data_IF_407973021645
#
_entry.id   IF_407973021645
#
_cell.length_a   1.000
_cell.length_b   1.000
_cell.length_c   1.000
_cell.angle_alpha   90.00
_cell.angle_beta   90.00
_cell.angle_gamma   90.00
#
_symmetry.space_group_name_H-M   'P 1'
#
loop_
_entity.id
_entity.type
_entity.pdbx_description
1 polymer ?
#
# COMPACT_ATOMS: atom_id res chain seq x y z
N UNK A 1 -26.13 -0.40 8.06
CA UNK A 1 -24.42 -0.77 8.25
C UNK A 1 -23.36 0.13 7.09
N UNK A 2 -22.66 0.58 7.69
CA UNK A 2 -21.71 1.53 7.01
C UNK A 2 -20.95 0.50 6.15
N UNK A 3 -20.58 0.34 5.05
CA UNK A 3 -19.47 0.09 4.22
C UNK A 3 -18.32 0.97 4.62
N UNK A 4 -17.21 -0.13 4.98
CA UNK A 4 -15.37 0.93 4.89
C UNK A 4 -15.61 1.81 3.78
N UNK A 5 -16.03 1.33 2.61
CA UNK A 5 -15.55 2.00 1.47
C UNK A 5 -16.46 3.46 1.82
N UNK A 6 -17.34 3.80 1.98
CA UNK A 6 -18.13 5.38 2.66
C UNK A 6 -17.54 5.69 3.28
N UNK A 7 -16.89 5.58 3.82
CA UNK A 7 -15.65 6.21 4.88
C UNK A 7 -14.90 6.96 4.23
N UNK A 8 -14.22 6.24 3.43
CA UNK A 8 -13.11 7.01 2.23
C UNK A 8 -13.60 7.78 1.62
N UNK A 9 -14.52 7.87 0.57
CA UNK A 9 -15.19 8.71 0.12
C UNK A 9 -15.91 9.91 0.65
N UNK A 10 -15.88 10.00 2.03
CA UNK A 10 -16.35 10.96 2.57
C UNK A 10 -15.37 12.13 3.22
N UNK A 11 -15.92 13.27 3.44
CA UNK A 11 -14.99 14.50 3.80
C UNK A 11 -14.42 14.32 5.09
N UNK A 12 -14.91 13.45 5.85
CA UNK A 12 -14.26 12.89 7.28
C UNK A 12 -12.77 12.35 6.85
N UNK A 13 -12.84 11.54 6.01
CA UNK A 13 -10.97 10.67 5.95
C UNK A 13 -10.00 12.28 5.33
N UNK A 14 -10.66 13.15 4.54
CA UNK A 14 -9.53 14.28 4.30
C UNK A 14 -9.82 14.60 5.71
N UNK A 15 -10.55 15.43 5.97
CA UNK A 15 -9.96 15.92 7.98
C UNK A 15 -9.45 15.15 8.75
N UNK A 16 -9.55 13.84 8.91
CA UNK A 16 -8.60 13.48 9.55
C UNK A 16 -7.44 13.42 9.41
N UNK A 17 -6.95 13.04 7.87
CA UNK A 17 -5.72 13.09 7.36
C UNK A 17 -5.30 14.53 7.72
N UNK A 18 -6.01 15.81 7.37
CA UNK A 18 -5.50 17.42 7.60
C UNK A 18 -5.14 17.11 8.99
N UNK A 19 -6.08 17.01 10.00
CA UNK A 19 -5.85 16.79 11.85
C UNK A 19 -4.49 15.87 11.71
N UNK A 20 -4.07 14.74 11.45
CA UNK A 20 -2.93 13.80 11.93
C UNK A 20 -1.83 14.50 11.34
N UNK A 21 -1.75 15.18 9.88
CA UNK A 21 -0.94 15.87 9.52
C UNK A 21 -0.66 17.64 10.36
N UNK A 22 -0.95 18.09 10.83
CA UNK A 22 -0.96 18.61 11.92
C UNK A 22 -0.19 18.18 13.42
N UNK A 23 -0.86 17.21 13.76
CA UNK A 23 -0.38 16.72 14.95
C UNK A 23 0.91 15.63 15.12
N UNK A 24 1.06 15.14 13.75
CA UNK A 24 2.65 13.96 13.67
C UNK A 24 3.54 14.63 12.61
N UNK A 25 4.65 13.93 12.90
CA UNK A 25 6.19 14.29 12.04
C UNK A 25 5.71 13.35 10.91
N UNK A 26 4.84 12.34 11.34
CA UNK A 26 4.92 11.12 10.23
C UNK A 26 3.46 10.13 10.90
N UNK A 27 2.78 10.03 9.84
CA UNK A 27 1.44 9.01 9.68
C UNK A 27 1.34 8.31 8.99
N UNK A 28 1.62 6.71 9.80
CA UNK A 28 1.79 5.20 8.97
C UNK A 28 0.17 5.01 9.15
N UNK A 29 -0.10 4.77 7.73
CA UNK A 29 -1.43 4.00 7.40
C UNK A 29 -1.44 2.18 7.07
N UNK A 30 -1.93 1.97 7.94
CA UNK A 30 -2.01 0.53 7.59
C UNK A 30 -3.10 0.47 6.52
N UNK A 31 -3.03 -0.39 5.55
CA UNK A 31 -4.38 -0.76 4.89
C UNK A 31 -4.53 -2.18 4.42
N UNK A 32 -5.85 -2.40 3.71
CA UNK A 32 -5.89 -3.91 3.60
C UNK A 32 -5.16 -4.14 2.13
N UNK A 33 -5.22 -5.64 1.83
CA UNK A 33 -4.64 -5.60 0.35
C UNK A 33 -5.78 -4.70 -1.11
N UNK A 34 -4.57 -4.47 -1.40
CA UNK A 34 -5.14 -3.95 -2.92
C UNK A 34 -6.32 -4.42 -3.68
N UNK A 35 -6.48 -5.69 -3.48
CA UNK A 35 -7.88 -6.41 -4.22
C UNK A 35 -8.49 -6.51 -3.43
N UNK A 36 -8.25 -6.95 -1.84
CA UNK A 36 -9.32 -7.03 -1.00
C UNK A 36 -10.32 -6.38 -0.75
N UNK A 37 -9.89 -5.10 -0.83
CA UNK A 37 -11.23 -4.28 -0.82
C UNK A 37 -10.78 -2.83 -1.48
N UNK A 38 -12.06 -2.40 -1.78
CA UNK A 38 -11.41 -0.80 -2.90
C UNK A 38 -10.72 0.51 -2.32
N UNK A 39 -11.22 0.05 -0.67
CA UNK A 39 -10.69 1.23 0.28
C UNK A 39 -9.46 1.77 0.40
N UNK A 40 -7.75 0.70 0.12
CA UNK A 40 -6.69 1.17 -0.22
C UNK A 40 -6.43 1.96 -1.76
N UNK A 41 -7.03 1.65 -3.04
CA UNK A 41 -7.13 2.28 -4.01
C UNK A 41 -7.62 3.25 -3.47
N UNK A 42 -8.52 3.62 -3.25
CA UNK A 42 -9.14 4.88 -2.54
C UNK A 42 -8.26 6.18 -1.72
N UNK A 43 -7.90 5.74 -1.20
CA UNK A 43 -6.86 5.93 -0.08
C UNK A 43 -5.83 6.37 -0.18
N UNK A 44 -4.66 5.53 -1.55
CA UNK A 44 -3.32 5.67 -1.82
C UNK A 44 -3.37 6.94 -2.42
N UNK A 45 -3.94 7.66 -3.31
CA UNK A 45 -4.09 8.93 -4.11
C UNK A 45 -3.91 10.00 -3.11
N UNK A 46 -4.43 9.97 -1.60
CA UNK A 46 -4.60 11.21 -0.47
C UNK A 46 -3.71 11.28 0.46
N UNK A 47 -2.52 10.21 0.29
CA UNK A 47 -1.32 10.56 1.00
C UNK A 47 0.12 10.80 0.49
N UNK A 48 0.79 11.07 1.34
CA UNK A 48 2.02 11.44 0.37
C UNK A 48 3.22 10.65 -0.45
N UNK A 49 2.87 9.10 -0.15
CA UNK A 49 3.26 8.26 -0.76
C UNK A 49 3.07 7.07 -0.27
N UNK A 50 2.99 5.64 -1.07
CA UNK A 50 2.73 4.43 -0.67
C UNK A 50 3.71 3.62 -1.08
N UNK A 51 4.26 2.61 0.01
CA UNK A 51 5.12 1.16 0.18
C UNK A 51 3.99 0.17 -0.59
N UNK A 52 4.51 -0.59 -1.54
CA UNK A 52 3.73 -1.50 -1.92
C UNK A 52 4.81 -2.81 -1.39
N UNK A 53 3.73 -3.71 -0.52
CA UNK A 53 4.38 -5.07 -0.08
C UNK A 53 4.26 -5.84 -0.73
N UNK A 54 5.19 -6.60 -0.80
CA UNK A 54 5.27 -8.20 -1.89
C UNK A 54 5.80 -8.98 -0.84
N UNK A 55 4.75 -9.98 -0.44
CA UNK A 55 5.44 -11.46 0.71
C UNK A 55 6.10 -12.32 -0.33
N UNK A 56 7.26 -13.10 -0.02
CA UNK A 56 8.14 -14.13 -0.22
C UNK A 56 6.93 -15.39 -0.29
N UNK A 57 7.08 -16.24 -1.41
CA UNK A 57 6.28 -17.33 -1.53
C UNK A 57 4.91 -17.06 -0.94
N UNK A 58 4.20 -15.98 -0.88
CA UNK A 58 2.63 -15.86 -1.09
C UNK A 58 2.25 -14.29 -2.10
N UNK A 59 2.87 -13.89 -2.26
CA UNK A 59 2.27 -12.68 -3.61
C UNK A 59 2.97 -13.43 -4.37
N UNK A 60 1.85 -13.77 -5.57
CA UNK A 60 2.29 -14.26 -7.24
C UNK A 60 2.52 -13.17 -7.62
N UNK A 61 3.77 -13.30 -8.79
CA UNK A 61 4.07 -11.38 -9.50
C UNK A 61 2.96 -11.74 -10.46
N UNK A 62 2.19 -12.56 -10.99
CA UNK A 62 1.15 -11.25 -11.81
C UNK A 62 -0.21 -10.75 -10.72
N UNK A 63 -0.86 -11.17 -10.20
CA UNK A 63 -1.78 -10.06 -8.84
C UNK A 63 -0.80 -9.32 -8.85
N UNK A 64 0.34 -9.20 -8.14
CA UNK A 64 0.97 -8.21 -7.47
C UNK A 64 1.45 -6.94 -8.30
N UNK A 65 1.55 -7.51 -10.18
CA UNK A 65 1.71 -6.54 -11.01
C UNK A 65 0.61 -5.84 -11.42
N UNK A 66 -0.74 -6.59 -11.63
CA UNK A 66 -1.88 -6.04 -11.68
C UNK A 66 -2.19 -4.97 -10.62
N UNK A 67 -2.25 -5.51 -9.34
CA UNK A 67 -2.34 -4.42 -8.60
C UNK A 67 -1.30 -3.26 -8.29
N UNK A 68 -0.07 -3.21 -8.55
CA UNK A 68 0.77 -1.86 -9.41
C UNK A 68 -0.07 -1.37 -10.01
N UNK A 69 -0.74 -2.12 -11.09
CA UNK A 69 -1.05 -0.82 -12.36
C UNK A 69 -2.31 -0.29 -11.97
N UNK A 70 -3.13 -1.11 -11.15
CA UNK A 70 -4.50 -0.39 -10.64
C UNK A 70 -4.22 0.88 -9.40
N UNK A 71 -2.74 0.55 -8.48
CA UNK A 71 -2.64 1.89 -7.81
C UNK A 71 -1.81 2.71 -8.69
N UNK A 72 -1.87 2.60 -9.96
CA UNK A 72 -0.89 4.01 -10.90
C UNK A 72 -2.14 4.70 -11.56
N UNK A 73 -3.41 3.26 -12.17
CA UNK A 73 -4.32 4.44 -12.86
C UNK A 73 -5.18 4.89 -11.88
N UNK A 74 -5.23 4.96 -10.20
CA UNK A 74 -5.55 5.49 -9.73
C UNK A 74 -4.54 6.71 -8.92
N UNK A 75 -3.36 7.23 -9.60
CA UNK A 75 -2.50 8.13 -9.40
C UNK A 75 -2.12 8.13 -7.87
N UNK A 76 -1.78 6.66 -7.43
CA UNK A 76 -0.98 6.50 -6.12
C UNK A 76 0.33 6.81 -6.41
N UNK A 77 0.60 7.69 -5.55
CA UNK A 77 2.35 8.00 -5.47
C UNK A 77 3.13 6.60 -4.96
N UNK A 78 3.08 5.81 -5.41
CA UNK A 78 4.17 4.53 -5.35
C UNK A 78 5.69 4.55 -5.05
N UNK A 79 6.55 4.84 -3.44
CA UNK A 79 7.59 5.49 -3.38
C UNK A 79 8.44 4.19 -3.72
N UNK A 80 7.58 2.99 -3.83
CA UNK A 80 8.71 1.81 -3.58
C UNK A 80 8.05 0.67 -3.41
N UNK A 81 9.02 -0.60 -3.15
CA UNK A 81 8.23 -2.03 -3.06
C UNK A 81 9.42 -2.12 -1.84
N UNK A 82 8.65 -2.88 -0.96
CA UNK A 82 9.09 -3.91 0.53
C UNK A 82 8.84 -5.31 -0.29
N UNK A 83 10.00 -6.09 -0.23
CA UNK A 83 10.51 -7.38 -0.41
C UNK A 83 10.12 -8.03 1.35
N UNK A 84 9.08 -8.41 1.74
CA UNK A 84 8.23 -9.11 2.78
C UNK A 84 8.93 -10.76 3.18
N UNK A 85 9.65 -11.34 4.37
CA UNK A 85 9.82 -12.43 4.79
C UNK A 85 11.07 -13.00 3.55
N UNK A 86 11.69 -12.27 2.92
CA UNK A 86 13.04 -12.63 2.33
C UNK A 86 13.89 -13.53 2.76
N UNK A 87 14.10 -14.97 2.27
CA UNK A 87 14.46 -15.97 3.04
C UNK A 87 16.30 -15.63 2.93
N UNK A 88 16.97 -15.42 3.93
CA UNK A 88 18.64 -14.83 3.94
C UNK A 88 19.23 -15.82 3.63
N UNK A 89 19.21 -16.98 3.83
CA UNK A 89 19.78 -17.98 2.81
C UNK A 89 20.38 -18.14 1.50
N UNK A 90 19.00 -17.43 0.67
CA UNK A 90 19.12 -17.24 -1.28
C UNK A 90 20.30 -16.25 -1.83
N UNK A 91 20.29 -15.47 -0.12
CA UNK A 91 21.86 -14.37 -0.76
C UNK A 91 22.99 -14.89 -1.20
N UNK A 92 23.38 -16.83 -0.38
CA UNK A 92 24.33 -16.97 -0.15
C UNK A 92 24.85 -17.71 -1.46
N UNK A 93 24.17 -17.94 -2.91
CA UNK A 93 23.57 -18.46 -3.67
C UNK A 93 24.30 -17.19 -4.73
N UNK A 94 24.31 -16.27 -4.50
CA UNK A 94 24.50 -15.30 -5.38
C UNK A 94 25.89 -14.84 -5.30
N UNK A 95 26.55 -14.89 -4.25
CA UNK A 95 27.59 -14.86 -3.56
C UNK A 95 29.28 -15.72 -4.77
N UNK A 96 28.97 -16.25 -5.37
CA UNK A 96 29.25 -17.16 -6.49
C UNK A 96 29.35 -16.97 -7.68
N UNK A 97 28.97 -15.94 -8.07
CA UNK A 97 29.18 -15.92 -9.51
C UNK A 97 29.88 -14.57 -9.83
#
# INVERSE_FOLDING_TARGET
MSNPGDLFLNPALSQVLAWARQHFDYVLIDSSPVFAADDTATLAPMVDGTLFVVRNRFSRPRPAREALELLFQRQAKVLGLVFNRADASERSHYSHY
#
